data_IF_159152941687
#
_entry.id   IF_159152941687
#
_cell.length_a   1.000
_cell.length_b   1.000
_cell.length_c   1.000
_cell.angle_alpha   90.00
_cell.angle_beta   90.00
_cell.angle_gamma   90.00
#
_symmetry.space_group_name_H-M   'P 1'
#
loop_
_entity.id
_entity.type
_entity.pdbx_description
1 polymer ?
#
# COMPACT_ATOMS: atom_id res chain seq x y z
N UNK A 1 -21.57 -0.02 -0.64
CA UNK A 1 -20.95 -0.24 -1.78
C UNK A 1 -19.74 -1.20 -1.29
N UNK A 2 -19.84 -2.06 -2.86
CA UNK A 2 -19.36 -3.21 -2.43
C UNK A 2 -18.35 -3.27 -3.01
N UNK A 3 -17.22 -3.83 -3.06
CA UNK A 3 -15.73 -3.86 -3.20
C UNK A 3 -15.53 -5.12 -3.77
N UNK A 4 -14.42 -4.94 -5.01
CA UNK A 4 -13.85 -6.45 -5.50
C UNK A 4 -12.25 -5.54 -5.33
N UNK A 5 -11.24 -6.26 -4.72
CA UNK A 5 -10.24 -6.38 -4.68
C UNK A 5 -9.24 -7.33 -5.14
N UNK A 6 -8.86 -6.98 -6.08
CA UNK A 6 -7.91 -7.73 -7.37
C UNK A 6 -6.50 -8.00 -6.54
N UNK A 7 -6.46 -8.93 -6.02
CA UNK A 7 -4.68 -9.00 -5.59
C UNK A 7 -5.60 -9.14 -4.44
N UNK A 8 -6.35 -9.62 -3.76
CA UNK A 8 -6.43 -9.80 -2.14
C UNK A 8 -5.94 -10.78 -1.15
N UNK A 9 -4.99 -11.40 -1.44
CA UNK A 9 -3.66 -12.01 -1.03
C UNK A 9 -2.31 -11.10 -0.83
N UNK A 10 -2.22 -9.96 -1.57
CA UNK A 10 -1.21 -8.83 -1.62
C UNK A 10 -1.02 -8.18 -0.03
N UNK A 11 0.16 -7.49 0.02
CA UNK A 11 -0.03 -6.70 1.37
C UNK A 11 -1.73 -5.46 1.62
N UNK A 12 -1.62 -4.45 0.65
CA UNK A 12 -2.02 -3.64 0.83
C UNK A 12 -3.85 -4.56 0.17
N UNK A 13 -3.75 -5.42 -0.48
CA UNK A 13 -5.24 -6.09 -1.20
C UNK A 13 -5.79 -6.78 0.55
N UNK A 14 -4.67 -7.15 1.35
CA UNK A 14 -5.60 -8.18 2.99
C UNK A 14 -5.62 -7.52 3.57
N UNK A 15 -5.02 -5.97 3.27
CA UNK A 15 -5.30 -5.05 4.77
C UNK A 15 -6.67 -4.57 4.04
N UNK A 16 -7.11 -4.23 2.86
CA UNK A 16 -8.50 -3.45 2.45
C UNK A 16 -9.22 -4.51 2.65
N UNK A 17 -9.07 -5.60 2.18
CA UNK A 17 -10.53 -6.54 2.80
C UNK A 17 -10.83 -6.66 4.51
N UNK A 18 -9.80 -6.76 5.17
CA UNK A 18 -9.47 -6.44 6.63
C UNK A 18 -10.37 -4.97 7.42
N UNK A 19 -10.10 -4.19 6.33
CA UNK A 19 -10.86 -2.90 7.14
C UNK A 19 -12.42 -2.67 6.25
N UNK A 20 -12.43 -3.26 4.77
CA UNK A 20 -14.15 -3.74 4.08
C UNK A 20 -14.95 -4.97 5.37
N UNK A 21 -14.12 -5.48 6.13
CA UNK A 21 -14.74 -6.54 7.05
C UNK A 21 -15.12 -5.52 8.37
N UNK A 22 -14.27 -4.85 8.83
CA UNK A 22 -14.21 -4.33 10.16
C UNK A 22 -15.73 -2.88 9.83
N UNK A 23 -15.82 -1.96 8.56
CA UNK A 23 -16.83 -1.39 8.21
C UNK A 23 -18.14 -2.30 8.00
N UNK A 24 -17.81 -3.39 7.61
CA UNK A 24 -19.44 -4.12 7.50
C UNK A 24 -19.54 -4.28 5.84
N UNK A 25 -18.57 -3.70 5.00
CA UNK A 25 -19.08 -3.79 3.55
C UNK A 25 -18.99 -4.70 2.83
N UNK A 26 -20.02 -5.48 1.91
CA UNK A 26 -19.84 -6.20 1.21
C UNK A 26 -18.33 -6.62 0.33
N UNK A 27 -17.80 -7.54 0.02
CA UNK A 27 -16.59 -7.49 -0.50
C UNK A 27 -15.98 -8.78 -0.81
N UNK A 28 -15.17 -8.88 -2.19
CA UNK A 28 -14.70 -9.68 -2.81
C UNK A 28 -13.23 -9.88 -3.21
N UNK A 29 -12.58 -10.99 -2.34
CA UNK A 29 -10.77 -10.39 -2.64
C UNK A 29 -10.32 -11.57 -3.93
N UNK A 30 -9.60 -11.33 -4.53
CA UNK A 30 -9.47 -12.35 -5.50
C UNK A 30 -7.61 -12.88 -5.12
N UNK A 31 -7.13 -13.74 -5.79
CA UNK A 31 -5.66 -14.15 -5.71
C UNK A 31 -5.41 -15.37 -7.09
N UNK A 32 -4.37 -15.09 -7.27
CA UNK A 32 -3.86 -15.63 -8.54
C UNK A 32 -2.57 -17.14 -7.99
N UNK A 33 -1.80 -16.42 -7.08
CA UNK A 33 -0.12 -17.62 -6.62
C UNK A 33 -0.29 -17.71 -5.44
N UNK A 34 -1.25 -16.81 -4.54
CA UNK A 34 -1.48 -17.72 -3.17
C UNK A 34 -2.78 -17.79 -3.01
N UNK A 35 -3.05 -18.99 -2.25
CA UNK A 35 -4.60 -19.38 -2.20
C UNK A 35 -4.31 -18.97 -0.97
N UNK A 36 -5.89 -18.89 -0.94
CA UNK A 36 -6.64 -18.30 0.18
C UNK A 36 -8.42 -18.62 0.53
N UNK A 37 -8.82 -19.14 1.34
CA UNK A 37 -10.30 -19.54 1.29
C UNK A 37 -11.14 -18.54 0.93
N UNK A 38 -10.48 -17.56 1.58
CA UNK A 38 -11.83 -16.19 1.51
C UNK A 38 -11.42 -15.55 0.48
N UNK A 39 -10.80 -15.71 -0.76
CA UNK A 39 -10.48 -14.88 -1.96
C UNK A 39 -10.84 -16.13 -3.36
N UNK A 40 -11.18 -15.58 -4.42
CA UNK A 40 -11.67 -16.49 -5.74
C UNK A 40 -10.40 -16.20 -6.05
N UNK A 41 -9.95 -17.63 -7.20
CA UNK A 41 -8.90 -17.17 -8.10
C UNK A 41 -9.34 -16.39 -9.03
N UNK A 42 -8.17 -15.35 -9.80
CA UNK A 42 -8.10 -14.71 -10.59
C UNK A 42 -6.86 -14.26 -11.36
N UNK A 43 -6.72 -14.98 -12.63
CA UNK A 43 -5.62 -14.08 -13.31
C UNK A 43 -6.04 -12.97 -13.92
N UNK A 44 -5.43 -11.76 -13.73
CA UNK A 44 -5.67 -10.73 -14.64
C UNK A 44 -5.50 -10.27 -15.81
N UNK A 45 -4.53 -11.33 -16.37
CA UNK A 45 -4.20 -11.65 -18.02
C UNK A 45 -5.19 -12.10 -18.97
N UNK A 46 -6.33 -12.86 -17.90
CA UNK A 46 -7.11 -13.28 -18.72
C UNK A 46 -8.54 -12.43 -18.69
N UNK A 47 -8.82 -11.61 -19.73
CA UNK A 47 -9.54 -10.95 -19.69
C UNK A 47 -11.29 -11.59 -20.04
N UNK A 48 -11.30 -12.27 -19.91
CA UNK A 48 -12.53 -13.02 -20.67
C UNK A 48 -13.28 -13.51 -18.74
N UNK A 49 -12.22 -13.86 -17.94
CA UNK A 49 -12.46 -14.33 -16.62
C UNK A 49 -12.14 -12.97 -15.45
N UNK A 50 -11.66 -11.86 -16.12
CA UNK A 50 -11.88 -10.34 -15.52
C UNK A 50 -13.33 -10.19 -15.81
N UNK A 51 -13.48 -9.82 -17.04
CA UNK A 51 -15.03 -9.46 -17.21
C UNK A 51 -16.11 -10.47 -16.78
N UNK A 52 -15.88 -11.31 -16.40
CA UNK A 52 -17.19 -12.56 -16.06
C UNK A 52 -16.80 -12.02 -14.27
N UNK A 53 -16.08 -11.87 -13.88
CA UNK A 53 -15.99 -12.11 -12.20
C UNK A 53 -16.68 -10.46 -12.12
N UNK A 54 -15.99 -9.42 -12.60
CA UNK A 54 -16.71 -8.33 -12.70
C UNK A 54 -18.13 -8.26 -12.64
N UNK A 55 -18.70 -8.58 -13.98
CA UNK A 55 -20.38 -9.11 -14.08
C UNK A 55 -20.54 -9.39 -13.31
N UNK A 56 -20.56 -10.56 -12.62
CA UNK A 56 -21.12 -11.46 -12.24
C UNK A 56 -21.10 -11.19 -10.39
N UNK A 57 -20.11 -10.36 -9.58
CA UNK A 57 -20.30 -9.57 -8.50
C UNK A 57 -20.63 -8.47 -8.81
N UNK A 58 -20.54 -7.85 -9.52
CA UNK A 58 -21.46 -5.99 -9.49
C UNK A 58 -21.07 -5.13 -8.88
N UNK A 59 -19.70 -5.09 -8.52
CA UNK A 59 -19.42 -4.00 -7.76
C UNK A 59 -19.46 -2.76 -8.16
N UNK A 60 -19.10 -1.93 -6.90
CA UNK A 60 -19.15 -0.53 -6.64
C UNK A 60 -18.21 0.14 -7.54
N UNK A 61 -16.39 -0.42 -6.70
CA UNK A 61 -15.86 -0.28 -6.58
C UNK A 61 -14.81 -1.39 -7.28
N UNK A 62 -13.74 -1.26 -7.78
CA UNK A 62 -13.18 -2.32 -8.39
C UNK A 62 -11.79 -1.95 -7.94
N UNK A 63 -11.47 -2.85 -7.01
CA UNK A 63 -9.61 -1.98 -6.37
C UNK A 63 -8.62 -3.28 -7.00
N UNK A 64 -7.65 -2.70 -7.69
CA UNK A 64 -6.63 -2.75 -8.07
C UNK A 64 -5.65 -3.01 -7.50
N UNK A 65 -5.22 -3.79 -6.43
CA UNK A 65 -3.73 -3.79 -5.65
C UNK A 65 -3.01 -4.95 -6.22
N UNK A 66 -3.31 -5.74 -7.66
CA UNK A 66 -2.10 -6.27 -7.97
C UNK A 66 -1.52 -5.76 -9.42
N UNK A 67 -0.46 -6.06 -9.86
CA UNK A 67 0.35 -5.82 -10.99
C UNK A 67 -0.11 -6.79 -12.15
N UNK A 68 -0.27 -6.03 -13.43
CA UNK A 68 -0.14 -6.82 -14.79
C UNK A 68 -2.73 -6.57 -15.03
N UNK A 69 -2.49 -6.42 -16.26
CA UNK A 69 -3.55 -6.68 -17.12
C UNK A 69 -4.92 -5.57 -16.90
N UNK A 70 -3.74 -4.54 -16.55
CA UNK A 70 -5.07 -3.32 -16.04
C UNK A 70 -5.90 -2.73 -17.17
N UNK A 71 -5.39 -3.23 -18.29
CA UNK A 71 -5.95 -3.01 -19.43
C UNK A 71 -7.79 -3.84 -19.24
N UNK A 72 -7.42 -4.87 -18.59
CA UNK A 72 -8.47 -5.39 -18.75
C UNK A 72 -9.35 -5.33 -17.81
N UNK A 73 -8.96 -4.80 -16.54
CA UNK A 73 -9.42 -4.02 -15.36
C UNK A 73 -10.10 -3.08 -15.76
N UNK A 74 -9.59 -1.79 -16.71
CA UNK A 74 -10.23 -1.12 -17.24
C UNK A 74 -11.49 -1.44 -17.95
N UNK A 75 -11.53 -2.39 -18.64
CA UNK A 75 -12.55 -2.68 -19.81
C UNK A 75 -13.71 -3.24 -18.97
N UNK A 76 -13.53 -4.15 -17.71
CA UNK A 76 -14.86 -4.77 -16.63
C UNK A 76 -15.26 -3.72 -16.11
N UNK A 77 -14.26 -2.72 -15.59
CA UNK A 77 -14.83 -1.59 -14.68
C UNK A 77 -15.87 -0.92 -15.71
N UNK A 78 -15.28 -0.59 -16.89
CA UNK A 78 -15.81 0.78 -17.78
C UNK A 78 -17.87 -0.07 -17.73
N UNK A 79 -17.52 -1.67 -18.34
CA UNK A 79 -18.70 -2.19 -18.94
C UNK A 79 -19.33 -2.73 -17.77
N UNK A 80 -18.92 -2.60 -16.50
CA UNK A 80 -20.22 -2.76 -15.18
C UNK A 80 -20.80 -0.95 -14.64
N UNK A 81 -19.97 -0.40 -15.07
CA UNK A 81 -20.20 1.32 -14.50
C UNK A 81 -19.85 1.32 -12.98
N UNK A 82 -18.74 0.38 -12.56
CA UNK A 82 -17.83 0.50 -12.03
C UNK A 82 -16.75 1.79 -11.25
N UNK A 83 -16.57 2.29 -10.81
CA UNK A 83 -15.07 2.96 -10.23
C UNK A 83 -14.25 2.26 -9.94
N UNK A 84 -13.06 2.45 -10.43
CA UNK A 84 -11.75 1.87 -10.70
C UNK A 84 -10.61 2.31 -9.50
N UNK A 85 -10.15 1.56 -8.60
CA UNK A 85 -9.33 2.43 -7.67
C UNK A 85 -7.76 1.75 -8.22
N UNK A 86 -7.26 2.33 -8.31
CA UNK A 86 -5.90 1.61 -8.53
C UNK A 86 -4.31 2.15 -7.98
N UNK A 87 -3.50 1.34 -7.68
CA UNK A 87 -2.18 1.63 -6.65
C UNK A 87 -0.92 1.94 -6.99
N UNK A 88 -0.75 3.26 -7.44
CA UNK A 88 0.40 3.33 -8.23
C UNK A 88 1.76 3.77 -7.23
N UNK A 89 2.68 4.12 -7.82
CA UNK A 89 3.70 4.31 -6.69
C UNK A 89 4.50 5.56 -6.53
N UNK A 90 5.44 6.02 -6.34
CA UNK A 90 6.41 7.43 -5.72
C UNK A 90 7.42 7.32 -6.74
N UNK A 91 8.01 6.55 -7.54
CA UNK A 91 8.57 6.59 -8.77
C UNK A 91 8.73 7.37 -9.57
N UNK A 92 7.41 7.41 -9.73
CA UNK A 92 7.02 8.08 -10.82
C UNK A 92 7.63 9.93 -11.53
N UNK A 93 8.18 10.51 -10.40
CA UNK A 93 8.83 11.73 -10.46
C UNK A 93 9.90 12.28 -10.24
N UNK A 94 11.16 11.23 -10.68
CA UNK A 94 12.13 11.07 -10.67
C UNK A 94 12.69 11.46 -9.11
N UNK A 95 13.97 12.47 -9.48
CA UNK A 95 14.56 12.85 -8.09
C UNK A 95 14.23 14.10 -7.68
N UNK A 96 13.66 14.35 -6.67
CA UNK A 96 13.08 15.75 -6.22
C UNK A 96 13.30 15.69 -4.84
N UNK A 97 14.02 17.50 -4.60
CA UNK A 97 14.00 18.01 -3.56
C UNK A 97 13.04 18.62 -2.98
N UNK A 98 11.87 18.67 -3.45
CA UNK A 98 10.77 19.62 -3.05
C UNK A 98 9.70 18.67 -3.32
N UNK A 99 8.59 18.77 -2.15
CA UNK A 99 7.56 17.61 -1.99
C UNK A 99 7.04 18.11 -3.39
N UNK A 100 6.36 16.83 -4.13
CA UNK A 100 5.72 16.96 -5.49
C UNK A 100 4.18 16.63 -5.51
N UNK A 101 3.41 17.74 -6.34
CA UNK A 101 1.95 17.52 -6.19
C UNK A 101 1.69 16.51 -7.39
N UNK A 102 0.19 16.07 -6.89
CA UNK A 102 -0.37 15.17 -8.39
C UNK A 102 -0.22 15.46 -9.38
N UNK A 103 -0.70 16.69 -9.86
CA UNK A 103 -0.55 17.38 -10.99
C UNK A 103 0.90 17.85 -11.50
N UNK A 104 2.04 17.86 -10.92
CA UNK A 104 3.06 17.60 -11.31
C UNK A 104 3.55 17.16 -12.31
N UNK A 105 5.06 17.03 -13.08
CA UNK A 105 5.14 16.70 -14.54
C UNK A 105 5.77 14.92 -13.87
N UNK A 106 5.65 14.51 -14.49
CA UNK A 106 5.41 12.98 -14.30
C UNK A 106 7.49 12.30 -15.36
N UNK A 107 8.60 12.29 -14.23
CA UNK A 107 9.42 11.99 -15.09
C UNK A 107 9.92 10.56 -14.29
N UNK A 108 9.42 9.21 -15.14
CA UNK A 108 9.54 8.13 -14.49
C UNK A 108 10.90 7.75 -14.60
N UNK A 109 11.28 6.82 -13.67
CA UNK A 109 12.42 6.54 -13.49
C UNK A 109 12.42 4.58 -13.23
N UNK A 110 12.88 4.11 -14.65
CA UNK A 110 12.75 2.16 -14.71
C UNK A 110 11.49 1.95 -14.77
N UNK A 111 11.47 0.40 -15.60
CA UNK A 111 10.50 -0.04 -15.98
C UNK A 111 9.08 0.07 -15.28
N UNK A 112 9.26 -0.15 -13.92
CA UNK A 112 8.21 0.00 -13.17
C UNK A 112 7.73 1.01 -13.60
N UNK A 113 8.17 2.47 -12.76
CA UNK A 113 7.45 3.69 -12.70
C UNK A 113 7.01 3.98 -13.95
N UNK A 114 7.34 3.97 -15.17
CA UNK A 114 7.12 3.87 -16.58
C UNK A 114 6.28 3.17 -16.78
N UNK A 115 6.07 1.51 -16.69
CA UNK A 115 4.79 1.26 -16.85
C UNK A 115 3.70 2.11 -16.07
N UNK A 116 3.87 2.40 -14.68
CA UNK A 116 2.66 2.80 -13.76
C UNK A 116 2.19 3.75 -14.23
N UNK A 117 3.23 4.60 -14.99
CA UNK A 117 3.01 5.98 -15.66
C UNK A 117 1.64 5.77 -16.80
N UNK A 118 1.87 4.82 -17.76
CA UNK A 118 0.89 4.25 -18.60
C UNK A 118 0.00 3.86 -18.37
N UNK A 119 -0.15 3.01 -17.48
CA UNK A 119 -1.12 2.62 -16.70
C UNK A 119 -2.49 3.58 -15.95
N UNK A 120 -1.93 4.40 -15.36
CA UNK A 120 -2.47 6.09 -14.96
C UNK A 120 -3.27 6.83 -15.93
N UNK A 121 -2.44 7.13 -17.15
CA UNK A 121 -3.01 7.42 -18.20
C UNK A 121 -3.77 7.03 -18.77
N UNK A 122 -3.87 5.51 -19.22
CA UNK A 122 -5.15 4.46 -19.71
C UNK A 122 -5.93 4.52 -19.13
N UNK A 123 -6.35 4.40 -17.65
CA UNK A 123 -7.12 5.00 -16.83
C UNK A 123 -7.85 6.51 -16.82
N UNK A 124 -6.87 7.30 -16.44
CA UNK A 124 -7.66 8.52 -16.62
C UNK A 124 -8.05 8.84 -18.06
N UNK A 125 -7.73 8.76 -19.33
CA UNK A 125 -8.35 8.79 -20.23
C UNK A 125 -9.49 7.85 -20.83
N UNK A 126 -10.02 6.62 -20.28
CA UNK A 126 -10.86 5.33 -20.56
C UNK A 126 -11.60 5.71 -19.37
N UNK A 127 -11.58 5.74 -18.24
CA UNK A 127 -12.53 6.58 -16.55
C UNK A 127 -12.49 7.63 -16.27
N UNK A 128 -12.63 8.79 -16.98
CA UNK A 128 -12.02 10.16 -16.73
C UNK A 128 -12.96 10.59 -15.68
N UNK A 129 -14.51 10.12 -15.04
CA UNK A 129 -15.31 10.13 -14.48
C UNK A 129 -15.12 8.98 -12.86
N UNK A 130 -14.66 7.68 -13.45
CA UNK A 130 -14.64 6.79 -12.44
C UNK A 130 -13.58 6.21 -11.99
N UNK A 131 -12.58 7.09 -11.86
CA UNK A 131 -11.34 6.37 -11.53
C UNK A 131 -10.84 7.46 -10.17
N UNK A 132 -10.16 6.34 -9.17
CA UNK A 132 -9.11 6.84 -8.12
C UNK A 132 -8.13 6.48 -8.27
N UNK A 133 -6.76 7.26 -8.28
CA UNK A 133 -5.79 6.31 -8.18
C UNK A 133 -4.88 7.05 -7.12
N UNK A 134 -4.67 6.10 -6.80
CA UNK A 134 -3.92 5.65 -4.84
C UNK A 134 -2.20 5.95 -5.29
N UNK A 135 -1.32 7.03 -5.41
CA UNK A 135 -0.36 7.39 -5.38
C UNK A 135 0.69 6.90 -4.10
N UNK A 136 1.08 6.05 -3.35
CA UNK A 136 1.39 5.48 -2.32
C UNK A 136 3.13 5.31 -1.98
N UNK A 137 4.12 4.91 -1.23
CA UNK A 137 5.14 5.00 -0.51
C UNK A 137 5.32 3.73 0.47
N UNK A 138 6.19 3.25 0.36
CA UNK A 138 7.02 1.95 0.89
C UNK A 138 5.58 1.46 1.98
N UNK A 139 5.07 0.90 1.54
CA UNK A 139 3.84 0.84 2.27
C UNK A 139 4.47 -0.60 3.37
N UNK A 140 3.99 -0.36 4.37
CA UNK A 140 4.21 -1.22 5.68
C UNK A 140 3.11 -1.74 6.95
N UNK A 141 2.89 -2.66 7.60
CA UNK A 141 2.16 -2.61 8.70
C UNK A 141 1.36 -3.59 7.88
N UNK A 142 0.15 -4.02 8.75
CA UNK A 142 -1.07 -5.04 8.53
C UNK A 142 -0.66 -6.66 9.27
N UNK A 143 -1.43 -7.38 8.25
CA UNK A 143 -1.44 -9.09 9.13
C UNK A 143 -0.80 -9.76 7.63
N UNK A 144 -0.04 -9.29 6.70
CA UNK A 144 0.66 -9.81 5.75
C UNK A 144 1.93 -10.47 6.08
N UNK A 145 2.64 -11.24 5.69
CA UNK A 145 3.45 -12.44 6.10
C UNK A 145 4.67 -11.43 5.74
N UNK A 146 4.81 -10.95 4.81
CA UNK A 146 6.12 -10.18 3.79
C UNK A 146 5.93 -8.74 4.41
N UNK A 147 5.24 -8.13 5.74
CA UNK A 147 5.50 -7.28 5.96
C UNK A 147 7.10 -6.54 6.69
N UNK A 148 7.02 -5.50 5.54
CA UNK A 148 8.99 -4.74 5.94
C UNK A 148 8.85 -4.88 7.80
N UNK A 149 8.39 -4.16 8.57
CA UNK A 149 8.40 -3.64 10.06
C UNK A 149 8.74 -5.04 10.68
N UNK A 150 7.69 -5.81 10.38
CA UNK A 150 7.34 -7.76 11.02
C UNK A 150 8.80 -8.57 10.82
N UNK A 151 9.39 -8.09 9.10
CA UNK A 151 10.61 -9.08 8.96
C UNK A 151 12.18 -8.22 9.33
N UNK A 152 12.14 -7.33 9.31
CA UNK A 152 12.99 -6.51 10.45
C UNK A 152 13.18 -6.62 11.59
N UNK A 153 12.22 -6.58 12.33
CA UNK A 153 11.99 -6.80 13.45
C UNK A 153 11.74 -8.34 14.10
N UNK A 154 11.74 -9.53 13.39
CA UNK A 154 11.64 -10.77 13.52
C UNK A 154 13.84 -11.02 13.41
N UNK A 155 13.95 -10.41 12.63
CA UNK A 155 15.38 -10.61 12.12
C UNK A 155 16.51 -10.00 13.49
N UNK A 156 15.97 -9.07 13.70
CA UNK A 156 16.47 -8.47 14.84
C UNK A 156 16.48 -9.09 16.45
N UNK A 157 15.38 -9.38 16.50
CA UNK A 157 15.11 -9.94 17.00
C UNK A 157 15.71 -11.44 17.84
N UNK A 158 16.32 -12.19 16.99
CA UNK A 158 17.07 -13.30 16.81
C UNK A 158 18.73 -12.72 17.12
N UNK A 159 19.12 -11.66 17.40
CA UNK A 159 20.49 -11.13 17.01
C UNK A 159 21.01 -11.24 15.68
N UNK A 160 20.29 -11.35 14.61
CA UNK A 160 20.85 -11.24 13.42
C UNK A 160 21.02 -9.74 12.69
N UNK A 161 21.47 -9.29 11.87
CA UNK A 161 22.27 -8.05 11.37
C UNK A 161 21.03 -8.05 10.26
N UNK A 162 20.87 -6.74 10.03
CA UNK A 162 20.35 -6.02 8.87
C UNK A 162 20.69 -5.15 8.04
N UNK A 163 21.06 -5.49 6.90
CA UNK A 163 21.37 -4.24 6.37
C UNK A 163 20.41 -3.30 5.59
N UNK A 164 20.72 -1.74 5.85
CA UNK A 164 19.91 -0.86 5.42
C UNK A 164 20.82 -0.04 4.40
N UNK A 165 19.53 0.36 3.34
CA UNK A 165 19.68 1.74 2.71
C UNK A 165 20.00 2.99 3.77
N UNK A 166 21.20 3.77 3.02
CA UNK A 166 21.50 5.36 4.19
C UNK A 166 21.28 6.33 3.16
N UNK A 167 21.05 5.83 1.49
CA UNK A 167 20.57 7.33 0.24
C UNK A 167 19.69 7.66 0.28
N UNK A 168 18.22 6.30 0.13
CA UNK A 168 17.13 6.59 -0.68
C UNK A 168 15.96 7.15 0.67
N UNK A 169 15.35 8.34 0.19
CA UNK A 169 14.33 8.22 1.48
C UNK A 169 12.94 8.14 0.58
N UNK A 170 12.31 7.48 1.34
CA UNK A 170 10.66 6.64 0.91
C UNK A 170 9.75 7.95 1.86
N UNK A 171 8.84 7.67 2.06
CA UNK A 171 7.55 8.12 2.90
C UNK A 171 6.52 6.62 3.50
N UNK A 172 7.50 6.14 4.12
CA UNK A 172 6.57 4.13 4.81
C UNK A 172 5.05 5.05 4.90
N UNK A 173 4.45 4.60 4.35
CA UNK A 173 2.44 4.40 4.64
C UNK A 173 2.28 3.02 5.39
N UNK A 174 1.61 3.73 6.74
CA UNK A 174 1.04 2.42 7.53
C UNK A 174 -0.33 1.69 6.80
N UNK A 175 -0.41 0.20 5.89
CA UNK A 175 -1.18 0.01 5.59
C UNK A 175 -2.81 0.01 5.74
N UNK A 176 -2.82 0.06 7.18
CA UNK A 176 -4.01 -0.01 7.44
C UNK A 176 -5.14 1.39 7.62
N UNK A 177 -4.10 2.76 7.47
CA UNK A 177 -4.32 3.60 7.30
C UNK A 177 -4.50 4.42 6.23
N UNK A 178 -3.68 3.64 4.96
CA UNK A 178 -3.88 3.71 3.61
C UNK A 178 -5.47 2.93 3.25
N UNK A 179 -5.62 2.06 3.99
CA UNK A 179 -7.15 1.34 3.36
C UNK A 179 -8.09 2.17 4.07
N UNK A 180 -7.68 2.68 5.41
CA UNK A 180 -9.07 3.60 5.68
C UNK A 180 -9.32 5.07 5.15
N UNK A 181 -8.07 5.79 4.57
CA UNK A 181 -8.29 6.64 3.81
C UNK A 181 -9.17 6.64 2.11
N UNK A 182 -8.07 5.39 1.53
CA UNK A 182 -8.91 5.10 0.00
C UNK A 182 -10.16 4.71 0.22
N UNK A 183 -10.96 3.67 1.39
CA UNK A 183 -12.42 3.41 1.63
C UNK A 183 -13.02 4.56 1.93
N UNK A 184 -12.68 5.68 2.24
CA UNK A 184 -13.63 7.37 2.94
C UNK A 184 -12.98 8.03 1.17
N UNK A 185 -12.14 8.15 0.73
CA UNK A 185 -12.01 8.63 -0.39
C UNK A 185 -13.40 8.60 -1.58
N UNK A 186 -13.38 7.13 -1.58
CA UNK A 186 -14.40 5.84 -2.08
C UNK A 186 -15.87 6.41 -1.79
N UNK A 187 -15.95 6.61 -0.01
CA UNK A 187 -17.46 6.50 0.32
C UNK A 187 -17.53 8.18 0.09
N UNK A 188 -16.86 9.14 0.25
CA UNK A 188 -17.34 10.47 -0.36
C UNK A 188 -17.68 10.65 -2.03
N UNK A 189 -17.32 9.50 -2.55
CA UNK A 189 -17.38 9.81 -4.14
C UNK A 189 -16.23 11.25 -4.63
N UNK A 190 -15.10 10.87 -3.94
CA UNK A 190 -13.70 11.46 -4.44
C UNK A 190 -13.20 10.49 -5.91
N UNK A 191 -12.68 11.43 -6.79
CA UNK A 191 -12.07 10.93 -8.15
C UNK A 191 -11.01 11.58 -8.33
N UNK A 192 -9.77 10.86 -9.55
CA UNK A 192 -8.68 11.53 -9.48
C UNK A 192 -7.48 10.74 -8.75
N UNK A 193 -6.49 11.96 -9.14
CA UNK A 193 -5.24 11.69 -8.14
C UNK A 193 -5.17 12.07 -6.93
N UNK A 194 -5.09 11.07 -5.93
CA UNK A 194 -4.24 11.61 -4.65
C UNK A 194 -2.85 10.75 -4.14
N UNK A 195 -2.18 11.42 -3.34
CA UNK A 195 -1.52 10.97 -2.82
C UNK A 195 -1.39 10.64 -1.31
N UNK A 196 -1.31 9.37 -1.10
CA UNK A 196 -1.73 8.52 0.26
C UNK A 196 -0.50 8.10 0.77
N UNK A 197 0.56 8.48 1.53
CA UNK A 197 1.92 8.33 2.17
C UNK A 197 1.86 8.65 3.31
N UNK A 198 2.16 8.54 4.26
CA UNK A 198 2.98 8.56 5.64
C UNK A 198 3.72 10.00 5.91
N UNK A 199 3.26 10.58 7.01
CA UNK A 199 3.87 12.28 7.26
C UNK A 199 5.60 12.28 6.93
N UNK A 200 6.10 11.38 7.34
CA UNK A 200 7.97 11.82 7.29
C UNK A 200 8.30 10.38 6.37
N UNK A 201 9.87 11.34 6.49
CA UNK A 201 10.65 11.06 5.21
C UNK A 201 11.64 10.14 5.80
N UNK A 202 12.25 8.86 5.40
CA UNK A 202 13.03 7.71 5.92
C UNK A 202 13.50 7.39 5.03
N UNK A 203 14.77 6.86 5.16
CA UNK A 203 15.67 5.86 4.87
C UNK A 203 15.62 4.81 5.15
N UNK A 204 15.88 3.57 4.66
CA UNK A 204 15.29 2.13 5.11
C UNK A 204 16.34 1.76 6.53
N UNK A 205 17.49 2.81 6.54
CA UNK A 205 18.37 2.67 7.66
C UNK A 205 17.34 3.13 8.73
N UNK A 206 17.18 4.81 8.44
CA UNK A 206 16.13 5.23 9.57
C UNK A 206 15.33 4.59 10.07
N UNK A 207 14.43 3.76 9.15
CA UNK A 207 13.40 2.98 9.61
C UNK A 207 13.50 1.64 9.93
N UNK A 208 14.63 1.42 9.72
CA UNK A 208 15.30 -0.19 10.61
C UNK A 208 15.43 0.56 12.20
N UNK A 209 16.02 1.40 12.10
CA UNK A 209 16.60 2.12 13.56
C UNK A 209 15.03 2.35 14.44
N UNK A 210 14.17 2.89 13.68
CA UNK A 210 12.64 3.16 14.43
C UNK A 210 12.35 1.95 14.88
N UNK A 211 12.52 0.61 13.97
CA UNK A 211 12.28 -0.50 14.66
C UNK A 211 12.55 -0.70 15.63
N UNK A 212 13.44 -0.96 15.59
CA UNK A 212 14.76 -1.27 16.93
C UNK A 212 14.06 -0.58 18.03
N UNK A 213 14.64 0.87 17.85
CA UNK A 213 13.94 1.73 19.40
C UNK A 213 12.61 1.50 19.91
N UNK A 214 11.44 1.70 18.74
CA UNK A 214 10.43 1.13 19.44
C UNK A 214 9.58 -0.64 19.87
N UNK A 215 10.56 -1.52 19.48
CA UNK A 215 10.87 -2.60 20.25
C UNK A 215 11.90 -2.98 21.31
N UNK A 216 11.82 -2.16 21.53
CA UNK A 216 13.71 -2.19 22.56
C UNK A 216 14.62 -3.38 22.02
N UNK A 217 15.33 -3.45 20.95
CA UNK A 217 15.92 -4.32 19.91
C UNK A 217 17.46 -3.72 19.78
N UNK A 218 18.11 -4.37 19.54
CA UNK A 218 19.57 -3.56 19.67
C UNK A 218 19.66 -2.79 18.38
N UNK A 219 20.14 -1.77 18.24
CA UNK A 219 20.00 -0.72 17.43
C UNK A 219 21.40 -1.29 16.30
N UNK A 220 22.93 -1.75 17.47
CA UNK A 220 24.09 -1.39 16.55
C UNK A 220 23.92 -3.05 16.04
N UNK A 221 22.78 -3.97 15.68
CA UNK A 221 22.66 -5.23 14.49
C UNK A 221 22.30 -4.20 12.92
N UNK A 222 22.44 -2.97 12.99
CA UNK A 222 21.89 -2.57 11.67
C UNK A 222 22.76 -1.66 10.65
N UNK A 223 23.06 -2.22 10.52
CA UNK A 223 24.33 -2.32 8.86
C UNK A 223 24.37 -1.07 8.06
N UNK A 224 24.65 0.22 8.13
CA UNK A 224 24.78 0.97 7.02
C UNK A 224 24.99 -0.01 5.69
N UNK A 225 24.09 0.22 4.63
CA UNK A 225 24.16 -0.24 3.11
C UNK A 225 24.41 1.13 2.14
N UNK A 226 25.32 1.26 1.04
CA UNK A 226 25.43 2.11 0.27
C UNK A 226 24.81 1.45 -0.96
N UNK A 227 23.49 1.53 -1.74
CA UNK A 227 23.72 0.57 -2.89
C UNK A 227 24.40 1.28 -3.98
N UNK A 228 25.04 0.74 -4.51
CA UNK A 228 25.31 1.46 -6.06
C UNK A 228 25.22 0.66 -6.99
N UNK A 229 24.85 1.49 -7.99
CA UNK A 229 24.19 1.29 -9.57
C UNK A 229 22.26 1.15 -9.36
N UNK A 230 22.16 1.44 -8.29
CA UNK A 230 20.65 1.49 -8.39
C UNK A 230 19.66 2.79 -8.90
N UNK A 231 19.04 2.83 -9.85
CA UNK A 231 18.43 3.09 -10.92
C UNK A 231 17.72 4.18 -10.13
N UNK A 232 16.84 3.45 -9.26
CA UNK A 232 15.50 4.26 -8.97
C UNK A 232 15.54 5.43 -7.79
N UNK A 233 15.20 6.71 -7.65
CA UNK A 233 15.16 7.58 -7.21
C UNK A 233 15.76 7.79 -6.03
N UNK A 234 16.36 8.40 -5.51
CA UNK A 234 16.83 8.70 -4.08
C UNK A 234 16.29 9.59 -3.15
N UNK A 235 15.22 10.70 -3.72
CA UNK A 235 14.88 11.69 -2.96
C UNK A 235 12.95 11.53 -3.49
N UNK A 236 12.83 10.90 -2.53
CA UNK A 236 11.12 10.79 -3.15
C UNK A 236 10.49 11.64 -2.01
N UNK A 237 9.40 12.65 -2.44
CA UNK A 237 9.24 13.75 -1.43
C UNK A 237 7.54 13.95 -2.27
N UNK A 238 6.37 13.10 -1.97
CA UNK A 238 5.34 13.26 -2.64
C UNK A 238 4.35 14.98 -1.64
N UNK A 239 3.67 15.74 -1.86
CA UNK A 239 3.14 16.60 -1.18
C UNK A 239 1.89 15.58 -0.79
N UNK A 240 1.30 15.74 0.55
CA UNK A 240 0.02 15.53 0.87
C UNK A 240 -0.87 16.33 1.50
N UNK A 241 -0.88 17.45 0.64
CA UNK A 241 -1.82 18.40 1.17
C UNK A 241 -3.49 18.35 0.90
N UNK A 242 -3.70 17.46 -0.59
CA UNK A 242 -5.08 16.97 -1.21
C UNK A 242 -5.53 15.83 0.44
N UNK A 243 -5.01 14.87 0.79
CA UNK A 243 -5.60 14.31 1.71
C UNK A 243 -5.46 14.54 3.12
N UNK A 244 -4.65 15.31 3.76
CA UNK A 244 -4.48 16.39 4.89
C UNK A 244 -5.84 17.54 4.65
N UNK A 245 -5.81 17.88 3.80
CA UNK A 245 -6.95 18.93 3.69
C UNK A 245 -8.50 18.60 3.69
N UNK A 246 -8.85 17.10 3.61
CA UNK A 246 -9.97 15.76 3.53
C UNK A 246 -9.81 15.57 4.96
N UNK A 247 -8.83 14.81 5.47
CA UNK A 247 -9.44 13.96 6.47
C UNK A 247 -8.31 14.66 7.76
N UNK A 248 -7.90 15.71 7.49
CA UNK A 248 -7.00 16.04 8.57
C UNK A 248 -5.23 15.75 8.76
N UNK A 249 -4.49 16.84 9.84
CA UNK A 249 -3.43 16.20 9.60
C UNK A 249 -2.69 14.77 9.86
N UNK A 250 -4.05 14.09 10.99
CA UNK A 250 -3.37 12.95 11.79
C UNK A 250 -4.18 11.75 10.93
N UNK A 251 -4.52 11.90 9.35
CA UNK A 251 -5.43 10.75 8.59
C UNK A 251 -4.41 9.64 8.59
N UNK A 252 -3.01 9.97 8.57
CA UNK A 252 -2.03 9.03 8.08
C UNK A 252 -1.09 9.03 9.91
N UNK A 253 -0.54 8.11 10.09
CA UNK A 253 -0.18 8.09 11.53
C UNK A 253 1.26 7.78 11.12
N UNK A 254 2.40 8.83 11.82
CA UNK A 254 3.88 8.35 12.00
C UNK A 254 4.43 7.37 11.92
N UNK A 255 5.34 7.09 11.60
CA UNK A 255 6.54 5.48 11.93
C UNK A 255 5.98 5.08 13.01
N UNK A 256 6.99 6.07 14.13
CA UNK A 256 6.52 5.64 15.29
C UNK A 256 5.56 5.55 16.37
N UNK A 257 4.17 5.96 15.51
CA UNK A 257 3.34 5.85 16.46
C UNK A 257 2.60 4.87 16.06
N UNK A 258 2.51 4.55 14.26
CA UNK A 258 1.94 3.20 13.97
C UNK A 258 2.89 1.53 14.30
N UNK A 259 4.21 2.01 14.42
CA UNK A 259 4.71 0.85 15.34
C UNK A 259 4.56 0.30 16.72
N UNK A 260 4.27 1.48 17.53
CA UNK A 260 3.76 1.00 18.72
C UNK A 260 2.24 0.73 18.61
N UNK A 261 1.32 0.85 17.86
CA UNK A 261 0.20 0.65 18.13
C UNK A 261 0.49 -1.04 17.42
N UNK A 262 1.00 -1.30 16.62
CA UNK A 262 1.45 -2.91 16.16
C UNK A 262 1.92 -3.34 17.15
N UNK A 263 2.99 -2.56 18.08
CA UNK A 263 3.50 -3.70 19.51
C UNK A 263 2.85 -3.65 20.33
N UNK A 264 1.67 -3.06 20.55
CA UNK A 264 0.76 -3.13 21.62
C UNK A 264 -0.49 -3.95 21.29
N UNK A 265 -0.69 -4.34 20.02
CA UNK A 265 -1.91 -5.27 19.18
C UNK A 265 -1.09 -6.58 19.45
N UNK A 266 0.24 -6.90 19.02
CA UNK A 266 1.01 -8.22 19.31
C UNK A 266 1.02 -8.35 20.98
N UNK A 267 0.71 -7.45 21.78
CA UNK A 267 1.07 -7.99 23.12
C UNK A 267 -0.51 -8.73 23.46
N UNK A 268 -1.77 -8.19 22.99
CA UNK A 268 -3.10 -7.96 23.30
C UNK A 268 -3.38 -9.40 23.03
N UNK A 269 -2.58 -10.27 21.59
CA UNK A 269 -3.23 -11.22 21.23
C UNK A 269 -2.00 -12.23 21.33
N UNK A 270 -0.89 -11.97 22.53
CA UNK A 270 -0.52 -13.25 23.33
C UNK A 270 -0.98 -13.49 24.07
N UNK A 271 -1.91 -14.87 24.11
CA UNK A 271 -2.70 -15.89 25.26
C UNK A 271 -1.90 -15.38 26.52
N UNK A 272 -2.35 -15.19 27.27
CA UNK A 272 -2.38 -14.62 28.82
C UNK A 272 -1.61 -16.21 28.62
N UNK A 273 -0.48 -16.64 28.99
CA UNK A 273 0.29 -17.63 29.62
C UNK A 273 -0.58 -18.31 31.28
N UNK A 274 -1.27 -18.86 31.31
CA UNK A 274 -1.33 -18.98 32.69
C UNK A 274 -0.36 -19.36 33.49
N UNK A 275 -0.28 -18.65 34.58
CA UNK A 275 0.62 -18.75 35.85
C UNK A 275 0.61 -20.24 36.46
N UNK A 276 1.02 -20.98 35.96
CA UNK A 276 0.99 -22.55 36.98
C UNK A 276 1.24 -22.05 37.77
N UNK A 277 0.73 -21.54 38.82
CA UNK A 277 1.19 -21.69 40.07
C UNK A 277 2.13 -22.65 40.65
N UNK A 278 2.98 -22.85 41.32
CA UNK A 278 3.86 -23.74 41.54
C UNK A 278 3.05 -24.63 42.73
#
# INVERSE_FOLDING_TARGET
MRCLVLGGTGRIGSTLLSACFQRGLPHLGTYYRRYNSSCEPLDLLDGESVNAMVGDYQPDAVVCAASGGVDHVIAAAKANGSKLVYFSGDGLFGESRVAKREDDPLEPIGELAEKQVAEERAIREQLPAAHLIVRTSRVYGGEHRADPARFIRKTLAKGQTWAADTARYTMPTYAPDLAEVMLDLLKHGHTGTFHVVGPERHTDFSFARMIAHVHDLDADLIEPLLEEGDSRPTQVWLDRFKVRSLFGANALRTVGSALRMMRDEQFQLRPRRAARAA
#
